data_IF_442934702049
#
_entry.id   IF_442934702049
#
_cell.length_a   1.000
_cell.length_b   1.000
_cell.length_c   1.000
_cell.angle_alpha   90.00
_cell.angle_beta   90.00
_cell.angle_gamma   90.00
#
_symmetry.space_group_name_H-M   'P 1'
#
loop_
_entity.id
_entity.type
_entity.pdbx_description
1 polymer ?
#
# COMPACT_ATOMS: atom_id res chain seq x y z
N UNK A 1 5.94 -50.49 2.66
CA UNK A 1 5.93 -50.31 1.21
C UNK A 1 6.77 -49.01 0.35
N UNK A 2 7.98 -48.69 0.83
CA UNK A 2 8.70 -47.82 0.25
C UNK A 2 9.07 -47.63 -0.79
N UNK A 3 8.54 -45.66 -1.40
CA UNK A 3 8.84 -45.73 -2.70
C UNK A 3 9.99 -44.37 -2.74
N UNK A 4 11.01 -44.82 -3.21
CA UNK A 4 12.19 -43.40 -3.47
C UNK A 4 11.95 -42.77 -3.98
N UNK A 5 12.72 -41.00 -3.65
CA UNK A 5 12.87 -40.02 -4.55
C UNK A 5 13.71 -40.10 -5.27
N UNK A 6 13.98 -39.58 -6.66
CA UNK A 6 14.59 -38.91 -7.58
C UNK A 6 14.99 -37.83 -7.04
N UNK A 7 16.50 -37.17 -6.89
CA UNK A 7 17.45 -36.52 -7.25
C UNK A 7 17.04 -35.47 -8.39
N UNK A 8 18.01 -34.38 -7.35
CA UNK A 8 18.17 -32.64 -7.63
C UNK A 8 18.99 -32.78 -9.16
N UNK A 9 18.31 -31.52 -10.13
CA UNK A 9 19.63 -31.18 -10.81
C UNK A 9 18.65 -29.42 -11.02
N UNK A 10 19.24 -28.40 -11.01
CA UNK A 10 20.53 -27.72 -10.86
C UNK A 10 20.90 -26.19 -11.41
N UNK A 11 21.81 -25.64 -11.21
CA UNK A 11 21.64 -23.81 -10.68
C UNK A 11 21.93 -23.80 -12.43
N UNK A 12 21.40 -22.41 -12.56
CA UNK A 12 22.19 -21.42 -13.73
C UNK A 12 21.56 -20.40 -13.48
N UNK A 13 22.57 -19.53 -12.92
CA UNK A 13 23.20 -18.06 -13.32
C UNK A 13 22.81 -17.63 -14.53
N UNK A 14 22.51 -16.48 -14.98
CA UNK A 14 22.45 -15.45 -15.92
C UNK A 14 22.80 -14.38 -15.48
N UNK A 15 24.14 -13.49 -15.83
CA UNK A 15 24.25 -12.01 -15.94
C UNK A 15 23.79 -11.51 -17.23
N UNK A 16 23.39 -10.25 -16.91
CA UNK A 16 23.28 -9.34 -18.10
C UNK A 16 22.94 -8.25 -17.30
N UNK A 17 23.36 -6.93 -17.53
CA UNK A 17 24.30 -6.35 -18.24
C UNK A 17 24.40 -5.13 -18.13
N UNK A 18 25.46 -4.29 -17.93
CA UNK A 18 25.50 -2.69 -17.57
C UNK A 18 25.06 -1.95 -19.04
N UNK A 19 24.23 -1.16 -19.25
CA UNK A 19 24.40 0.15 -19.91
C UNK A 19 24.31 1.67 -19.42
N UNK A 20 25.28 1.98 -19.62
CA UNK A 20 25.80 3.47 -19.22
C UNK A 20 25.05 4.36 -20.37
N UNK A 21 24.68 4.84 -20.02
CA UNK A 21 23.93 6.20 -21.21
C UNK A 21 24.32 7.59 -20.44
N UNK A 22 25.50 8.14 -20.72
CA UNK A 22 26.00 9.55 -20.03
C UNK A 22 25.11 9.98 -21.93
N UNK A 23 24.42 11.44 -21.41
CA UNK A 23 24.33 12.23 -22.12
C UNK A 23 24.17 13.58 -21.21
N UNK A 24 25.15 14.58 -21.98
CA UNK A 24 25.65 15.72 -20.65
C UNK A 24 24.60 16.88 -21.85
N UNK A 25 23.87 17.84 -21.94
CA UNK A 25 24.09 19.18 -22.50
C UNK A 25 24.11 20.35 -21.21
N UNK A 26 24.89 21.41 -21.41
CA UNK A 26 25.64 22.69 -20.66
C UNK A 26 24.55 23.41 -21.97
N UNK A 27 23.61 24.25 -21.24
CA UNK A 27 23.19 26.25 -21.38
C UNK A 27 23.08 26.47 -20.47
N UNK A 28 23.20 27.25 -19.57
CA UNK A 28 24.33 28.73 -19.63
C UNK A 28 22.91 30.06 -19.71
N UNK A 29 23.42 30.72 -19.64
CA UNK A 29 22.81 32.28 -19.45
C UNK A 29 21.31 32.37 -18.52
N UNK A 30 21.40 33.68 -17.46
CA UNK A 30 20.76 34.29 -16.95
C UNK A 30 20.81 34.95 -15.19
N UNK A 31 21.76 35.84 -15.35
CA UNK A 31 22.29 37.05 -14.70
C UNK A 31 20.95 38.06 -14.76
N UNK A 32 20.20 37.78 -13.86
CA UNK A 32 19.02 39.10 -13.45
C UNK A 32 19.10 40.11 -12.31
N UNK A 33 19.83 41.26 -12.03
CA UNK A 33 20.12 42.12 -11.03
C UNK A 33 18.35 42.57 -10.78
N UNK A 34 17.89 42.08 -9.33
CA UNK A 34 16.16 42.80 -9.82
C UNK A 34 16.24 42.89 -7.96
N UNK A 35 17.05 44.33 -8.00
CA UNK A 35 16.29 45.28 -6.56
C UNK A 35 15.67 45.08 -5.20
N UNK A 36 17.19 44.99 -4.56
CA UNK A 36 16.46 45.02 -2.63
C UNK A 36 15.64 46.11 -2.59
N UNK A 37 14.32 45.47 -2.19
CA UNK A 37 13.41 46.24 -1.72
C UNK A 37 13.36 46.32 -0.12
N UNK A 38 13.58 47.38 0.65
CA UNK A 38 12.86 46.81 1.99
C UNK A 38 11.53 47.10 2.43
N UNK A 39 11.03 46.05 2.43
CA UNK A 39 9.47 45.68 2.64
C UNK A 39 8.89 44.47 3.17
N UNK A 40 8.88 44.75 4.82
CA UNK A 40 7.83 44.61 5.56
C UNK A 40 8.34 43.24 6.30
N UNK A 41 8.45 43.05 6.99
CA UNK A 41 8.53 41.73 7.91
C UNK A 41 7.24 41.82 8.37
N UNK A 42 6.56 41.05 7.30
CA UNK A 42 5.25 39.78 7.33
C UNK A 42 5.77 39.35 8.25
N UNK A 43 5.04 39.36 9.77
CA UNK A 43 5.28 38.24 11.08
C UNK A 43 4.21 37.23 10.99
N UNK A 44 4.66 36.48 9.88
CA UNK A 44 3.74 35.09 9.35
C UNK A 44 3.69 34.16 10.67
N UNK A 45 2.15 34.71 11.12
CA UNK A 45 1.43 34.41 12.57
C UNK A 45 1.85 32.65 12.19
N UNK A 46 2.99 32.14 13.10
CA UNK A 46 2.85 30.72 13.34
C UNK A 46 1.97 29.97 12.68
N UNK A 47 1.55 29.26 12.16
CA UNK A 47 -0.03 27.79 12.12
C UNK A 47 -0.35 27.69 13.40
N UNK A 48 -1.46 28.03 13.91
CA UNK A 48 -2.25 27.69 15.33
C UNK A 48 -1.91 25.99 15.23
N UNK A 49 -1.54 25.54 16.30
CA UNK A 49 -1.18 24.17 16.07
C UNK A 49 -2.38 23.44 16.31
N UNK A 50 -2.44 22.83 14.87
CA UNK A 50 -3.02 21.95 14.71
C UNK A 50 -3.54 20.89 14.81
N UNK A 51 -4.59 20.44 15.58
CA UNK A 51 -4.80 18.97 16.28
C UNK A 51 -4.18 18.08 15.02
N UNK A 52 -3.23 17.17 15.65
CA UNK A 52 -2.55 16.24 14.62
C UNK A 52 -3.43 15.26 15.18
N UNK A 53 -4.69 14.93 14.75
CA UNK A 53 -5.05 13.33 14.74
C UNK A 53 -4.49 12.62 14.07
N UNK A 54 -3.23 11.66 14.93
CA UNK A 54 -2.53 10.82 14.81
C UNK A 54 -3.34 9.40 15.35
N UNK A 55 -4.14 8.86 14.27
CA UNK A 55 -4.57 7.63 14.69
C UNK A 55 -4.10 6.31 14.47
N UNK A 56 -3.38 5.95 15.40
CA UNK A 56 -2.64 4.74 15.27
C UNK A 56 -3.63 3.58 15.34
N UNK A 57 -3.44 2.56 14.63
CA UNK A 57 -3.77 1.38 14.16
C UNK A 57 -3.93 0.35 15.57
N UNK A 58 -5.09 -0.13 15.57
CA UNK A 58 -5.09 -1.35 16.33
C UNK A 58 -6.07 -2.01 15.64
N UNK A 59 -5.51 -3.46 15.06
CA UNK A 59 -6.30 -4.95 14.32
C UNK A 59 -6.41 -4.23 13.21
N UNK A 60 -6.10 -4.43 12.02
CA UNK A 60 -7.01 -3.95 10.82
C UNK A 60 -6.79 -5.86 9.84
N UNK A 61 -7.78 -5.52 9.30
CA UNK A 61 -7.94 -6.86 8.17
C UNK A 61 -7.88 -6.52 6.88
N UNK A 62 -7.46 -7.16 5.78
CA UNK A 62 -7.58 -6.57 4.34
C UNK A 62 -8.31 -7.76 3.76
N UNK A 63 -9.95 -7.98 3.46
CA UNK A 63 -10.53 -8.63 3.15
C UNK A 63 -10.55 -8.73 1.18
N UNK A 64 -9.94 -9.99 0.38
CA UNK A 64 -10.50 -10.28 -0.82
C UNK A 64 -11.21 -10.43 -1.58
N UNK A 65 -11.90 -9.77 -2.38
CA UNK A 65 -13.64 -10.19 -2.93
C UNK A 65 -13.00 -11.41 -3.88
N UNK A 66 -13.62 -12.83 -3.30
CA UNK A 66 -13.60 -14.08 -3.78
C UNK A 66 -14.87 -14.62 -4.04
N UNK A 67 -14.70 -15.83 -4.89
CA UNK A 67 -16.67 -16.53 -4.79
C UNK A 67 -16.69 -16.86 -3.70
N UNK A 68 -17.73 -17.11 -3.58
CA UNK A 68 -18.56 -17.86 -1.86
C UNK A 68 -17.62 -18.97 -1.53
N UNK A 69 -17.68 -20.04 -2.38
CA UNK A 69 -16.45 -20.67 -1.69
C UNK A 69 -15.37 -21.16 -1.34
N UNK A 70 -14.60 -20.02 -1.55
CA UNK A 70 -13.61 -19.36 -0.79
C UNK A 70 -13.45 -18.02 0.16
N UNK A 71 -14.89 -17.65 0.26
CA UNK A 71 -14.94 -16.50 0.99
C UNK A 71 -13.88 -16.77 2.73
N UNK A 72 -14.16 -17.90 3.07
CA UNK A 72 -13.53 -18.43 4.12
C UNK A 72 -11.43 -18.06 4.48
N UNK A 73 -11.41 -18.09 3.34
CA UNK A 73 -9.41 -17.62 2.74
C UNK A 73 -9.41 -16.34 2.36
N UNK A 74 -10.24 -15.81 1.88
CA UNK A 74 -10.07 -13.91 1.58
C UNK A 74 -9.49 -12.90 2.68
N UNK A 75 -9.54 -13.23 3.74
CA UNK A 75 -9.53 -12.68 4.84
C UNK A 75 -7.81 -12.95 5.27
N UNK A 76 -6.70 -11.77 5.32
CA UNK A 76 -5.94 -11.54 5.78
C UNK A 76 -5.70 -10.48 6.67
N UNK A 77 -4.94 -10.35 8.15
CA UNK A 77 -4.18 -9.82 9.06
C UNK A 77 -3.65 -9.01 8.49
N UNK A 78 -3.60 -7.62 8.71
CA UNK A 78 -2.39 -6.49 8.65
C UNK A 78 -2.61 -5.73 9.72
N UNK A 79 -1.13 -5.66 9.90
CA UNK A 79 -0.51 -5.23 11.32
C UNK A 79 -0.41 -3.71 11.58
N UNK A 80 -0.16 -3.11 10.28
CA UNK A 80 0.77 -1.99 10.22
C UNK A 80 -0.17 -0.93 9.54
N UNK A 81 -1.25 -1.00 9.55
CA UNK A 81 -2.49 0.25 8.56
C UNK A 81 -2.22 1.29 9.23
N UNK A 82 -1.40 2.22 9.10
CA UNK A 82 -1.41 4.02 9.83
C UNK A 82 -2.56 4.42 9.04
N UNK A 83 -3.74 5.32 9.87
CA UNK A 83 -4.40 6.50 8.83
C UNK A 83 -3.67 7.98 9.67
N UNK A 84 -3.25 8.84 8.56
CA UNK A 84 -2.85 10.14 9.19
C UNK A 84 -3.86 11.20 8.37
N UNK A 85 -4.52 11.96 9.83
CA UNK A 85 -5.62 13.06 9.30
C UNK A 85 -4.96 14.50 9.89
N UNK A 86 -4.52 15.15 8.55
CA UNK A 86 -3.65 16.49 9.22
C UNK A 86 -4.19 17.67 7.83
N UNK A 87 -5.37 18.59 8.43
CA UNK A 87 -5.86 20.16 7.32
C UNK A 87 -6.28 19.56 5.87
N UNK A 88 -7.35 18.70 6.26
CA UNK A 88 -7.95 18.04 5.50
C UNK A 88 -7.19 17.06 4.35
N UNK A 89 -6.03 16.74 4.68
CA UNK A 89 -5.18 16.22 3.81
C UNK A 89 -5.62 14.44 4.56
N UNK A 90 -5.74 13.44 3.96
CA UNK A 90 -5.89 12.60 4.63
C UNK A 90 -4.46 10.94 3.49
N UNK A 91 -4.02 10.52 4.55
CA UNK A 91 -2.65 9.32 4.17
C UNK A 91 -3.16 8.15 4.93
N UNK A 92 -2.91 7.05 4.22
CA UNK A 92 -3.33 5.72 4.53
C UNK A 92 -2.21 5.18 3.90
N UNK A 93 -0.99 4.06 5.10
CA UNK A 93 -0.57 3.47 4.65
C UNK A 93 -0.41 1.37 5.49
N UNK A 94 -0.29 0.92 4.80
CA UNK A 94 -0.43 -0.16 5.04
C UNK A 94 0.59 -1.27 4.30
N UNK A 95 0.64 -2.82 4.77
CA UNK A 95 1.51 -3.51 4.11
C UNK A 95 0.65 -4.50 3.57
N UNK A 96 0.50 -5.44 2.65
CA UNK A 96 -0.09 -6.61 1.80
C UNK A 96 0.60 -7.92 2.54
N UNK A 97 0.64 -8.41 2.62
CA UNK A 97 1.40 -10.08 3.35
C UNK A 97 1.77 -10.70 2.20
N UNK A 98 2.78 -11.28 2.32
CA UNK A 98 3.62 -12.13 1.38
C UNK A 98 2.74 -13.34 0.40
N UNK A 99 1.89 -13.81 1.67
CA UNK A 99 0.29 -14.57 1.48
C UNK A 99 -0.51 -14.33 0.14
N UNK A 100 -0.64 -13.26 0.10
CA UNK A 100 -1.31 -12.93 -1.01
C UNK A 100 -1.03 -12.14 -2.35
N UNK A 101 0.76 -11.78 -1.88
CA UNK A 101 1.45 -11.15 -3.29
C UNK A 101 2.97 -11.41 -3.42
N UNK A 102 3.81 -12.53 -2.66
CA UNK A 102 4.71 -13.18 -2.99
C UNK A 102 5.85 -13.05 -2.43
N UNK A 103 5.25 -11.48 -2.00
CA UNK A 103 6.61 -10.63 -0.48
C UNK A 103 5.26 -9.64 0.06
N UNK A 104 5.98 -9.22 1.01
CA UNK A 104 5.40 -8.23 1.87
C UNK A 104 5.76 -6.38 1.17
N UNK A 105 4.43 -5.84 0.94
CA UNK A 105 4.04 -5.05 -0.37
C UNK A 105 4.03 -3.47 1.03
N UNK A 106 4.60 -2.97 1.18
CA UNK A 106 4.09 -1.47 1.20
C UNK A 106 3.41 -0.64 0.45
N UNK A 107 1.98 0.03 0.65
CA UNK A 107 1.65 1.01 0.31
C UNK A 107 1.44 2.06 0.73
N UNK A 108 1.47 2.92 0.03
CA UNK A 108 1.20 4.67 0.13
C UNK A 108 0.05 5.57 0.13
N UNK A 109 -1.11 5.75 0.29
CA UNK A 109 -2.06 6.53 -0.41
C UNK A 109 -2.17 7.90 0.00
N UNK A 110 -2.34 8.78 -0.31
CA UNK A 110 -2.59 10.12 -0.19
C UNK A 110 -3.93 11.05 -0.75
N UNK A 111 -5.00 11.50 -0.34
CA UNK A 111 -5.89 12.39 -0.97
C UNK A 111 -6.38 13.26 -0.14
N UNK A 112 -7.50 14.23 0.03
CA UNK A 112 -8.44 14.97 0.58
C UNK A 112 -9.39 14.55 0.72
N UNK A 113 -9.87 15.22 2.51
CA UNK A 113 -11.42 14.56 3.06
C UNK A 113 -12.35 15.25 2.07
N UNK A 114 -13.79 14.52 1.74
CA UNK A 114 -14.49 15.05 1.16
C UNK A 114 -15.54 15.95 1.82
N UNK A 115 -16.39 16.89 1.18
CA UNK A 115 -17.19 17.94 2.02
C UNK A 115 -18.06 16.93 2.99
N UNK A 116 -18.09 15.76 3.18
CA UNK A 116 -19.08 15.17 4.17
C UNK A 116 -18.20 14.80 5.53
N UNK A 117 -16.86 15.17 5.39
CA UNK A 117 -16.20 14.68 6.47
C UNK A 117 -15.93 13.43 6.50
N UNK A 118 -16.27 12.90 5.79
CA UNK A 118 -15.90 11.21 6.76
C UNK A 118 -15.46 10.45 5.00
N UNK A 119 -15.61 10.87 3.83
CA UNK A 119 -15.19 9.89 3.05
C UNK A 119 -13.71 10.80 2.42
N UNK A 120 -13.15 10.05 1.74
CA UNK A 120 -11.88 10.05 1.79
C UNK A 120 -11.14 9.64 0.40
N UNK A 121 -11.14 10.20 -1.17
CA UNK A 121 -10.67 9.55 -1.95
C UNK A 121 -9.08 9.71 -2.22
N UNK A 122 -7.96 8.85 -2.48
CA UNK A 122 -6.59 8.48 -2.19
C UNK A 122 -6.13 7.58 -3.66
N UNK A 123 -5.56 8.19 -3.49
CA UNK A 123 -4.26 7.95 -4.73
C UNK A 123 -2.70 7.75 -4.43
N UNK A 124 -2.39 6.53 -4.98
CA UNK A 124 -0.84 6.01 -5.05
C UNK A 124 -0.61 6.01 -6.50
N UNK A 125 0.84 5.42 -6.67
CA UNK A 125 1.57 4.72 -7.76
C UNK A 125 1.03 3.46 -8.07
N UNK A 126 0.79 2.89 -7.35
CA UNK A 126 0.14 1.64 -7.06
C UNK A 126 -1.31 1.29 -7.76
N UNK A 127 -1.98 2.51 -7.26
CA UNK A 127 -3.51 2.70 -8.02
C UNK A 127 -4.29 3.53 -6.52
N UNK A 128 -5.50 3.40 -6.32
CA UNK A 128 -6.59 4.09 -5.38
C UNK A 128 -7.34 3.79 -4.61
N UNK A 129 -7.63 4.10 -3.69
CA UNK A 129 -8.68 3.84 -2.46
C UNK A 129 -9.26 4.74 -2.09
N UNK A 130 -10.90 4.44 -2.06
CA UNK A 130 -12.05 5.20 -1.22
C UNK A 130 -12.08 4.50 0.47
N UNK A 131 -12.20 5.70 1.33
CA UNK A 131 -12.37 5.27 2.31
C UNK A 131 -13.24 5.88 3.17
N UNK A 132 -14.08 5.18 3.89
CA UNK A 132 -15.12 5.93 5.07
C UNK A 132 -14.56 5.76 6.17
N UNK A 133 -14.61 6.62 6.71
CA UNK A 133 -13.52 7.14 8.25
C UNK A 133 -14.85 7.92 9.24
N UNK A 134 -15.01 6.77 9.84
CA UNK A 134 -16.32 6.87 10.50
C UNK A 134 -15.58 5.73 12.27
N UNK A 135 -16.36 6.72 13.55
CA UNK A 135 -15.89 6.12 14.70
C UNK A 135 -17.05 4.95 14.89
N UNK A 136 -16.37 3.85 15.45
CA UNK A 136 -15.06 3.48 15.64
C UNK A 136 -14.19 2.58 14.27
N UNK A 137 -14.77 2.40 13.19
CA UNK A 137 -14.22 2.40 11.82
C UNK A 137 -14.31 2.35 10.65
N UNK A 138 -12.66 2.21 10.22
CA UNK A 138 -12.76 2.83 9.07
C UNK A 138 -12.58 1.69 7.81
N UNK A 139 -13.49 1.68 7.13
CA UNK A 139 -13.31 0.86 5.83
C UNK A 139 -12.45 1.82 4.42
N UNK A 140 -11.54 1.07 3.88
CA UNK A 140 -11.58 1.47 2.74
C UNK A 140 -11.01 0.27 1.46
N UNK A 141 -11.91 0.73 0.95
CA UNK A 141 -11.74 -0.25 -0.78
C UNK A 141 -10.49 0.33 -1.52
N UNK A 142 -9.40 -0.61 -1.54
CA UNK A 142 -8.28 -0.16 -2.27
C UNK A 142 -8.06 -1.54 -3.61
N UNK A 143 -8.20 -0.60 -4.63
CA UNK A 143 -7.38 -1.20 -5.90
C UNK A 143 -6.20 -0.53 -6.27
N UNK A 144 -5.08 -1.71 -6.71
CA UNK A 144 -4.17 -1.70 -6.79
C UNK A 144 -3.66 -2.33 -8.24
N UNK A 145 -3.97 -1.82 -9.83
CA UNK A 145 -3.93 -2.56 -10.17
C UNK A 145 -2.23 -2.51 -11.16
N UNK A 146 -1.40 -1.67 -10.45
CA UNK A 146 -0.27 -1.40 -10.76
C UNK A 146 0.65 -2.96 -9.67
N UNK A 147 0.05 -3.30 -9.52
CA UNK A 147 0.93 -4.15 -8.32
C UNK A 147 1.10 -5.64 -8.90
N UNK A 148 2.56 -5.84 -9.15
CA UNK A 148 2.94 -7.25 -9.60
C UNK A 148 3.20 -8.36 -8.79
N UNK A 149 2.15 -9.34 -8.97
CA UNK A 149 2.04 -10.54 -7.83
C UNK A 149 2.66 -11.73 -8.25
N UNK A 150 3.92 -12.25 -7.29
CA UNK A 150 4.30 -13.94 -7.65
C UNK A 150 3.64 -14.72 -7.35
N UNK A 151 2.72 -15.58 -7.99
CA UNK A 151 2.52 -16.25 -7.24
C UNK A 151 2.71 -17.79 -7.45
N UNK A 152 4.31 -18.04 -7.54
CA UNK A 152 5.35 -18.81 -7.47
C UNK A 152 5.89 -18.72 -5.62
N UNK A 153 6.05 -17.66 -5.63
CA UNK A 153 6.51 -17.37 -4.46
C UNK A 153 4.74 -17.57 -3.22
N UNK A 154 3.90 -16.84 -4.15
CA UNK A 154 2.97 -17.30 -2.68
C UNK A 154 2.78 -18.38 -2.53
N UNK A 155 2.59 -19.75 -3.41
CA UNK A 155 2.92 -21.04 -3.19
C UNK A 155 4.04 -21.46 -2.80
N UNK A 156 5.29 -21.21 -2.27
CA UNK A 156 6.46 -20.87 -1.43
C UNK A 156 6.29 -20.58 -0.07
N UNK A 157 5.59 -19.45 0.14
CA UNK A 157 5.01 -18.95 1.78
C UNK A 157 3.90 -19.70 1.94
N UNK A 158 2.76 -20.49 1.01
CA UNK A 158 2.04 -21.18 1.36
C UNK A 158 2.52 -22.69 1.80
N UNK A 159 3.44 -23.17 1.64
CA UNK A 159 3.98 -24.63 1.61
C UNK A 159 3.75 -24.75 3.01
N UNK A 160 2.81 -25.70 3.10
CA UNK A 160 2.71 -26.76 4.33
C UNK A 160 1.89 -25.87 5.05
N UNK A 161 0.88 -25.44 4.45
CA UNK A 161 -0.45 -24.66 4.73
C UNK A 161 -1.48 -25.73 4.66
N UNK A 162 -2.59 -25.92 5.52
CA UNK A 162 -3.59 -27.00 5.41
C UNK A 162 -4.27 -26.83 4.53
N UNK A 163 -4.36 -25.34 4.35
CA UNK A 163 -5.48 -24.20 3.26
C UNK A 163 -4.44 -23.77 2.09
N UNK A 164 -3.44 -24.28 1.89
CA UNK A 164 -2.38 -23.93 0.83
C UNK A 164 -3.30 -23.55 -0.54
N UNK A 165 -3.62 -24.97 -1.37
CA UNK A 165 -4.64 -24.45 -2.53
C UNK A 165 -5.78 -23.41 -2.17
N UNK A 166 -6.76 -23.43 -1.46
CA UNK A 166 -7.59 -22.50 -1.56
C UNK A 166 -6.83 -20.91 -1.44
N UNK A 167 -5.69 -20.49 -0.95
CA UNK A 167 -5.25 -19.23 -0.47
C UNK A 167 -4.70 -19.34 -1.65
N UNK A 168 -3.94 -20.14 -2.66
CA UNK A 168 -3.23 -20.01 -4.07
C UNK A 168 -4.51 -19.62 -4.83
N UNK A 169 -5.69 -19.44 -4.57
CA UNK A 169 -6.54 -19.37 -5.82
C UNK A 169 -7.16 -18.27 -5.49
N UNK A 170 -7.42 -17.84 -4.09
CA UNK A 170 -7.50 -15.94 -3.77
C UNK A 170 -6.44 -15.62 -3.55
N UNK A 171 -5.01 -15.68 -4.35
CA UNK A 171 -4.13 -14.70 -4.42
C UNK A 171 -4.52 -15.08 -5.92
N UNK A 172 -4.69 -15.80 -6.77
CA UNK A 172 -4.71 -16.22 -8.34
C UNK A 172 -5.56 -14.97 -8.61
N UNK A 173 -6.82 -15.02 -7.74
CA UNK A 173 -8.56 -14.75 -7.88
C UNK A 173 -7.90 -12.59 -8.32
N UNK A 174 -7.02 -12.25 -7.06
CA UNK A 174 -6.80 -11.17 -6.64
C UNK A 174 -5.88 -10.45 -8.03
N UNK A 175 -4.86 -11.10 -8.75
CA UNK A 175 -3.93 -11.13 -9.70
C UNK A 175 -4.82 -10.88 -10.54
N UNK A 176 -5.86 -11.40 -11.19
CA UNK A 176 -6.95 -10.79 -12.17
C UNK A 176 -7.44 -9.57 -11.61
N UNK A 177 -7.93 -9.18 -10.30
CA UNK A 177 -8.77 -7.82 -10.45
C UNK A 177 -8.25 -7.37 -8.45
N UNK A 178 -7.06 -6.94 -8.90
CA UNK A 178 -6.63 -6.48 -7.36
C UNK A 178 -7.00 -5.61 -7.11
N UNK A 179 -8.61 -6.03 -6.08
CA UNK A 179 -9.56 -5.14 -5.38
C UNK A 179 -9.82 -5.80 -4.20
N UNK A 180 -9.57 -4.98 -2.87
CA UNK A 180 -9.62 -5.50 -1.51
C UNK A 180 -10.12 -4.15 -0.70
N UNK A 181 -10.64 -4.79 0.30
CA UNK A 181 -11.31 -4.06 1.37
C UNK A 181 -10.46 -4.17 2.66
N UNK A 182 -10.20 -2.84 3.17
CA UNK A 182 -9.14 -2.69 4.17
C UNK A 182 -9.89 -2.27 5.86
N UNK A 183 -10.68 -2.84 6.32
CA UNK A 183 -10.81 -2.63 7.92
C UNK A 183 -10.07 -2.75 8.43
N UNK A 184 -10.02 -1.31 9.19
CA UNK A 184 -9.31 -1.03 10.46
C UNK A 184 -10.73 -0.34 11.67
N UNK A 185 -10.17 -1.05 12.92
CA UNK A 185 -10.35 -0.21 14.09
C UNK A 185 -10.11 0.45 14.95
N UNK A 186 -11.26 1.63 15.24
CA UNK A 186 -10.04 3.02 16.16
C UNK A 186 -10.37 2.80 17.45
N UNK A 187 -9.64 3.40 18.80
CA UNK A 187 -9.54 2.36 19.69
C UNK A 187 -10.52 3.15 20.93
N UNK A 188 -11.11 3.22 21.84
CA UNK A 188 -11.70 4.31 21.94
C UNK A 188 -10.72 4.42 23.59
N UNK A 189 -9.55 4.34 23.82
CA UNK A 189 -8.63 4.23 24.52
C UNK A 189 -7.51 5.95 24.30
N UNK A 190 -8.07 6.16 22.65
CA UNK A 190 -7.45 7.08 22.81
C UNK A 190 -8.35 8.60 22.51
#
# INVERSE_FOLDING_TARGET
MSRPLPARRAAALALAALTAGCVADPADGGAGDGASGPGRSQVVAAPAAGVVDELVPFFSEYLVAVPPALEGFGLFTVHDAVLVRRHGVVELRHSLPAELLGQVTSTRFIGSLADDGVTAELTSELGTASCRIEWPTTTCTVAVPGLSIDLDAVAAHLAGSPDAAARLEVASSFAADPVGVLSAYLDPAF
#
